data_IF_522767344666
#
_entry.id   IF_522767344666
#
_cell.length_a   1.000
_cell.length_b   1.000
_cell.length_c   1.000
_cell.angle_alpha   90.00
_cell.angle_beta   90.00
_cell.angle_gamma   90.00
#
_symmetry.space_group_name_H-M   'P 1'
#
loop_
_entity.id
_entity.type
_entity.pdbx_description
1 polymer ?
#
# COMPACT_ATOMS: atom_id res chain seq x y z
N UNK A 1 -19.27 -64.78 56.10
CA UNK A 1 -20.45 -65.41 55.71
C UNK A 1 -20.74 -64.24 55.11
N UNK A 2 -20.57 -64.37 53.82
CA UNK A 2 -20.89 -62.89 52.93
C UNK A 2 -20.83 -63.87 51.25
N UNK A 3 -22.29 -64.21 51.15
CA UNK A 3 -22.21 -64.96 49.98
C UNK A 3 -21.95 -63.76 48.74
N UNK A 4 -21.10 -64.89 47.41
CA UNK A 4 -20.33 -64.37 46.50
C UNK A 4 -21.03 -63.54 45.37
N UNK A 5 -22.77 -64.34 45.82
CA UNK A 5 -23.53 -63.68 44.83
C UNK A 5 -24.66 -62.65 44.94
N UNK A 6 -24.14 -61.81 46.16
CA UNK A 6 -25.00 -60.55 46.30
C UNK A 6 -23.95 -59.59 46.44
N UNK A 7 -22.67 -60.27 46.21
CA UNK A 7 -21.77 -58.51 46.36
C UNK A 7 -21.61 -58.25 44.53
N UNK A 8 -21.39 -58.83 43.82
CA UNK A 8 -21.14 -58.17 42.40
C UNK A 8 -22.27 -57.53 41.73
N UNK A 9 -23.82 -57.78 42.00
CA UNK A 9 -24.76 -57.14 41.66
C UNK A 9 -24.84 -55.71 42.04
N UNK A 10 -24.51 -55.39 43.35
CA UNK A 10 -24.40 -54.06 44.34
C UNK A 10 -23.52 -53.54 43.71
N UNK A 11 -22.72 -53.70 43.11
CA UNK A 11 -20.82 -53.23 42.96
C UNK A 11 -21.56 -52.08 41.29
N UNK A 12 -22.01 -53.34 40.95
CA UNK A 12 -22.72 -53.02 39.19
C UNK A 12 -23.67 -51.80 39.30
N UNK A 13 -24.76 -52.01 40.42
CA UNK A 13 -25.62 -50.93 40.61
C UNK A 13 -25.03 -49.83 40.76
N UNK A 14 -24.03 -49.57 41.53
CA UNK A 14 -23.42 -48.19 42.13
C UNK A 14 -22.37 -47.24 41.32
N UNK A 15 -21.68 -48.85 40.23
CA UNK A 15 -21.06 -48.03 39.40
C UNK A 15 -21.55 -47.15 38.20
N UNK A 16 -23.34 -48.25 37.63
CA UNK A 16 -23.95 -47.49 36.90
C UNK A 16 -24.51 -46.34 37.17
N UNK A 17 -24.70 -46.04 38.62
CA UNK A 17 -25.50 -44.93 39.22
C UNK A 17 -24.55 -43.74 39.08
N UNK A 18 -23.14 -43.69 39.48
CA UNK A 18 -22.27 -42.91 39.31
C UNK A 18 -21.98 -42.42 38.05
N UNK A 19 -22.12 -43.52 37.00
CA UNK A 19 -22.11 -43.09 35.37
C UNK A 19 -23.04 -42.36 35.23
N UNK A 20 -24.19 -42.68 35.48
CA UNK A 20 -25.38 -41.91 34.72
C UNK A 20 -25.72 -40.30 36.08
N UNK A 21 -25.18 -40.29 37.00
CA UNK A 21 -25.29 -39.04 37.36
C UNK A 21 -23.87 -37.84 37.00
N UNK A 22 -22.43 -38.42 36.63
CA UNK A 22 -21.92 -37.88 36.28
C UNK A 22 -21.88 -38.20 34.59
N UNK A 23 -23.36 -38.35 33.78
CA UNK A 23 -23.59 -38.08 32.30
C UNK A 23 -24.83 -37.23 32.68
N UNK A 24 -25.56 -37.05 33.22
CA UNK A 24 -26.52 -36.41 33.66
C UNK A 24 -25.83 -34.24 33.71
N UNK A 25 -25.11 -34.64 34.77
CA UNK A 25 -24.60 -33.22 34.94
C UNK A 25 -23.40 -32.51 34.09
N UNK A 26 -22.71 -33.72 33.62
CA UNK A 26 -21.56 -32.99 32.36
C UNK A 26 -23.01 -32.85 31.08
N UNK A 27 -23.82 -33.35 30.58
CA UNK A 27 -24.55 -33.24 29.28
C UNK A 27 -25.41 -31.51 29.51
N UNK A 28 -25.29 -30.82 30.53
CA UNK A 28 -26.08 -29.70 30.84
C UNK A 28 -24.44 -28.53 31.03
N UNK A 29 -23.43 -29.03 31.02
CA UNK A 29 -22.52 -27.93 31.32
C UNK A 29 -21.87 -27.89 29.72
N UNK A 30 -21.78 -29.35 29.33
CA UNK A 30 -21.29 -29.40 27.90
C UNK A 30 -22.32 -29.07 26.96
N UNK A 31 -23.71 -28.41 26.61
CA UNK A 31 -24.22 -27.33 25.83
C UNK A 31 -24.20 -26.21 26.11
N UNK A 32 -23.77 -25.44 27.46
CA UNK A 32 -23.40 -24.10 27.52
C UNK A 32 -21.59 -23.89 27.09
N UNK A 33 -21.05 -24.91 27.01
CA UNK A 33 -19.60 -24.70 26.97
C UNK A 33 -19.69 -24.63 25.26
N UNK A 34 -20.43 -25.47 25.24
CA UNK A 34 -20.82 -25.71 23.07
C UNK A 34 -21.41 -24.64 22.74
N UNK A 35 -22.66 -23.90 23.16
CA UNK A 35 -22.64 -22.68 22.94
C UNK A 35 -21.70 -21.13 23.00
N UNK A 36 -21.06 -21.37 23.84
CA UNK A 36 -19.74 -20.61 24.25
C UNK A 36 -18.53 -20.43 22.85
N UNK A 37 -18.35 -21.84 22.91
CA UNK A 37 -17.26 -22.35 22.12
C UNK A 37 -17.86 -21.52 20.52
N UNK A 38 -18.81 -22.41 20.18
CA UNK A 38 -19.44 -21.54 18.59
C UNK A 38 -19.41 -20.34 18.63
N UNK A 39 -19.95 -19.70 19.74
CA UNK A 39 -20.42 -17.81 19.49
C UNK A 39 -18.74 -17.77 19.47
N UNK A 40 -17.94 -18.07 20.31
CA UNK A 40 -16.21 -17.49 20.49
C UNK A 40 -16.12 -17.70 18.88
N UNK A 41 -16.19 -18.82 18.40
CA UNK A 41 -15.70 -19.04 16.96
C UNK A 41 -16.06 -18.45 15.87
N UNK A 42 -17.91 -18.21 16.10
CA UNK A 42 -18.29 -17.07 14.95
C UNK A 42 -17.51 -15.40 15.22
N UNK A 43 -17.31 -14.79 16.72
CA UNK A 43 -16.64 -13.90 16.76
C UNK A 43 -15.53 -13.92 16.01
N UNK A 44 -14.24 -14.86 16.40
CA UNK A 44 -13.02 -15.31 15.59
C UNK A 44 -13.16 -15.10 14.11
N UNK A 45 -13.87 -15.58 13.57
CA UNK A 45 -14.91 -16.07 12.03
C UNK A 45 -14.79 -14.81 11.80
N UNK A 46 -15.91 -13.98 12.11
CA UNK A 46 -15.89 -12.40 11.59
C UNK A 46 -14.78 -11.26 11.88
N UNK A 47 -13.87 -11.86 12.84
CA UNK A 47 -12.94 -10.62 13.07
C UNK A 47 -11.89 -11.27 12.53
N UNK A 48 -11.67 -12.05 12.10
CA UNK A 48 -10.49 -12.95 10.34
C UNK A 48 -11.08 -12.29 9.02
N UNK A 49 -12.23 -12.44 8.86
CA UNK A 49 -13.13 -11.10 7.42
C UNK A 49 -12.63 -10.06 7.59
N UNK A 50 -12.71 -9.74 8.63
CA UNK A 50 -12.62 -7.95 8.90
C UNK A 50 -11.04 -7.67 8.56
N UNK A 51 -9.99 -8.59 9.22
CA UNK A 51 -8.71 -8.34 9.10
C UNK A 51 -8.51 -8.47 8.01
N UNK A 52 -9.07 -9.81 6.84
CA UNK A 52 -8.56 -9.98 5.74
C UNK A 52 -8.85 -8.68 4.57
N UNK A 53 -10.07 -8.29 4.39
CA UNK A 53 -10.53 -7.09 4.32
C UNK A 53 -9.50 -5.75 4.69
N UNK A 54 -9.69 -5.85 5.94
CA UNK A 54 -8.27 -4.48 5.90
C UNK A 54 -7.09 -4.71 5.19
N UNK A 55 -6.31 -5.75 5.29
CA UNK A 55 -5.05 -6.29 4.75
C UNK A 55 -5.07 -5.97 3.01
N UNK A 56 -6.25 -6.41 2.61
CA UNK A 56 -6.53 -6.36 1.00
C UNK A 56 -6.76 -4.98 0.92
N UNK A 57 -6.93 -4.33 1.65
CA UNK A 57 -7.36 -2.87 1.77
C UNK A 57 -6.03 -1.69 1.51
N UNK A 58 -5.39 -2.16 2.86
CA UNK A 58 -4.13 -1.45 2.88
C UNK A 58 -3.39 -2.05 1.76
N UNK A 59 -3.32 -2.99 1.32
CA UNK A 59 -2.56 -3.29 0.02
C UNK A 59 -2.43 -2.72 -1.06
N UNK A 60 -3.87 -2.44 -1.45
CA UNK A 60 -4.89 -1.63 -2.50
C UNK A 60 -4.02 0.06 -2.42
N UNK A 61 -3.97 0.33 -0.78
CA UNK A 61 -3.82 1.21 -0.97
C UNK A 61 -2.45 1.81 -1.23
N UNK A 62 -1.61 0.86 -0.93
CA UNK A 62 -0.30 0.75 -0.96
C UNK A 62 -0.08 0.87 -2.28
N UNK A 63 -0.56 0.30 -3.19
CA UNK A 63 -0.12 0.24 -4.89
C UNK A 63 -0.90 1.74 -5.30
N UNK A 64 -1.73 2.25 -5.07
CA UNK A 64 -2.02 3.06 -5.14
C UNK A 64 -1.08 4.85 -4.97
N UNK A 65 -0.35 4.40 -3.41
CA UNK A 65 -0.18 5.04 -3.09
C UNK A 65 1.76 5.55 -4.27
N UNK A 66 1.73 4.30 -4.30
CA UNK A 66 3.22 3.92 -5.10
C UNK A 66 3.07 4.66 -6.74
N UNK A 67 1.80 4.19 -6.92
CA UNK A 67 1.58 5.04 -8.47
C UNK A 67 1.39 6.41 -8.33
N UNK A 68 0.69 6.86 -7.32
CA UNK A 68 1.12 8.69 -6.87
C UNK A 68 2.22 8.85 -6.99
N UNK A 69 2.73 8.07 -6.03
CA UNK A 69 4.35 8.71 -6.13
C UNK A 69 5.00 8.99 -6.83
N UNK A 70 4.91 7.72 -7.86
CA UNK A 70 5.93 7.70 -9.55
C UNK A 70 5.34 9.22 -10.53
N UNK A 71 3.66 9.39 -10.33
CA UNK A 71 4.02 10.33 -10.94
C UNK A 71 3.93 11.38 -10.53
N UNK A 72 3.90 11.79 -9.55
CA UNK A 72 4.67 12.72 -8.54
C UNK A 72 6.02 13.08 -8.96
N UNK A 73 6.69 12.13 -9.00
CA UNK A 73 7.95 11.97 -9.47
C UNK A 73 8.28 12.31 -11.18
N UNK A 74 8.09 12.01 -12.00
CA UNK A 74 7.80 11.80 -13.14
C UNK A 74 7.05 13.24 -13.54
N UNK A 75 6.01 14.10 -12.99
CA UNK A 75 5.73 15.62 -13.08
C UNK A 75 6.96 16.29 -12.38
N UNK A 76 7.81 16.38 -11.15
CA UNK A 76 8.80 17.26 -10.97
C UNK A 76 9.83 16.92 -11.99
N UNK A 77 10.01 15.98 -12.58
CA UNK A 77 11.12 15.79 -13.59
C UNK A 77 10.88 16.48 -14.99
N UNK A 78 9.74 16.34 -15.25
CA UNK A 78 9.11 17.53 -16.40
C UNK A 78 9.00 18.80 -15.80
N UNK A 79 8.62 19.25 -14.67
CA UNK A 79 9.09 20.50 -14.29
C UNK A 79 10.52 21.14 -14.35
N UNK A 80 11.44 20.21 -13.90
CA UNK A 80 13.11 20.78 -14.13
C UNK A 80 13.49 20.73 -15.29
N UNK A 81 12.94 19.83 -16.49
CA UNK A 81 12.81 20.13 -17.75
C UNK A 81 12.89 21.07 -18.31
N UNK A 82 11.54 21.40 -18.28
CA UNK A 82 10.75 22.83 -18.46
C UNK A 82 11.87 24.14 -18.45
N UNK A 83 11.82 24.05 -16.75
CA UNK A 83 12.63 25.07 -16.40
C UNK A 83 14.38 25.11 -16.86
N UNK A 84 15.23 23.92 -16.91
CA UNK A 84 16.02 24.52 -17.81
C UNK A 84 15.79 25.02 -19.62
N UNK A 85 15.13 24.31 -19.86
CA UNK A 85 14.75 24.98 -21.45
C UNK A 85 14.77 26.31 -21.84
N UNK A 86 13.79 26.25 -20.82
CA UNK A 86 13.55 27.97 -20.66
C UNK A 86 14.67 28.99 -20.02
N UNK A 87 15.51 28.31 -18.98
CA UNK A 87 16.75 29.18 -18.95
C UNK A 87 17.57 29.31 -20.16
N UNK A 88 17.38 27.98 -20.92
CA UNK A 88 18.64 27.98 -22.25
C UNK A 88 17.59 29.11 -23.10
N UNK A 89 16.53 29.17 -23.44
CA UNK A 89 15.91 30.23 -24.12
C UNK A 89 16.53 31.70 -23.42
N UNK A 90 16.27 32.17 -22.24
CA UNK A 90 16.19 33.32 -21.66
C UNK A 90 18.12 33.69 -22.31
N UNK A 91 18.93 32.50 -21.81
CA UNK A 91 19.98 32.66 -21.82
C UNK A 91 20.70 33.13 -23.16
N UNK A 92 20.11 32.29 -24.41
CA UNK A 92 19.91 32.64 -25.86
C UNK A 92 19.62 33.89 -26.68
N UNK A 93 18.74 34.33 -25.86
CA UNK A 93 17.67 35.74 -26.07
C UNK A 93 19.02 36.45 -25.93
N UNK A 94 19.64 36.34 -24.47
CA UNK A 94 20.16 37.44 -23.90
C UNK A 94 21.90 36.93 -24.98
N UNK A 95 22.36 36.55 -25.01
CA UNK A 95 23.61 36.12 -26.21
C UNK A 95 23.03 36.84 -27.27
N UNK A 96 22.38 36.50 -28.28
CA UNK A 96 21.35 37.34 -29.41
C UNK A 96 21.31 38.89 -29.27
N UNK A 97 20.65 39.06 -28.06
CA UNK A 97 20.81 40.92 -28.22
C UNK A 97 21.86 41.31 -27.82
N UNK A 98 22.81 41.03 -26.82
CA UNK A 98 23.94 41.76 -27.09
C UNK A 98 25.10 41.20 -28.30
N UNK A 99 25.10 39.74 -29.04
CA UNK A 99 25.59 39.95 -30.08
C UNK A 99 25.28 41.40 -31.43
N UNK A 100 23.75 41.38 -31.59
CA UNK A 100 22.88 42.28 -32.02
C UNK A 100 23.23 43.63 -31.45
N UNK A 101 23.73 44.35 -30.69
CA UNK A 101 23.99 45.59 -30.23
C UNK A 101 25.22 45.82 -30.42
N UNK A 102 26.08 44.91 -30.27
CA UNK A 102 27.84 44.91 -30.62
C UNK A 102 28.27 44.96 -31.98
N UNK A 103 27.49 44.69 -33.03
CA UNK A 103 26.82 44.65 -34.45
C UNK A 103 26.73 45.72 -34.73
N UNK A 104 25.58 46.56 -34.28
CA UNK A 104 25.22 47.42 -34.48
C UNK A 104 26.13 49.06 -34.35
N UNK A 105 27.21 48.87 -33.30
CA UNK A 105 27.89 49.51 -32.48
C UNK A 105 29.29 50.05 -32.74
N UNK A 106 29.73 48.26 -33.44
CA UNK A 106 30.87 48.23 -33.91
C UNK A 106 31.58 48.25 -34.92
N UNK A 107 30.58 47.68 -36.06
CA UNK A 107 30.77 47.68 -37.34
C UNK A 107 30.44 48.50 -38.50
N UNK A 108 31.45 48.87 -39.16
CA UNK A 108 31.23 49.91 -40.18
C UNK A 108 30.21 49.59 -40.89
N UNK A 109 29.47 50.29 -42.34
CA UNK A 109 28.41 49.62 -42.69
C UNK A 109 28.66 49.38 -43.81
N UNK A 110 30.59 48.86 -44.26
CA UNK A 110 30.85 48.10 -45.30
C UNK A 110 31.13 46.83 -44.50
N UNK A 111 31.17 46.40 -43.69
CA UNK A 111 31.48 44.65 -43.34
C UNK A 111 30.56 44.29 -42.56
N UNK A 112 31.10 42.88 -43.19
CA UNK A 112 29.48 41.59 -42.70
C UNK A 112 30.32 41.59 -41.48
N UNK A 113 28.63 41.47 -40.67
CA UNK A 113 28.49 41.08 -39.54
C UNK A 113 29.27 40.09 -39.07
N UNK A 114 29.76 39.83 -37.86
CA UNK A 114 30.08 38.15 -37.55
C UNK A 114 28.66 36.89 -37.26
N UNK A 115 28.85 35.84 -37.31
CA UNK A 115 27.86 34.78 -37.67
C UNK A 115 27.05 35.34 -36.22
N UNK A 116 25.98 34.73 -36.04
CA UNK A 116 24.99 35.21 -34.72
C UNK A 116 25.79 34.03 -33.82
N UNK A 117 24.72 33.86 -32.27
CA UNK A 117 25.04 32.92 -32.05
C UNK A 117 24.26 31.20 -32.70
N UNK A 118 25.03 30.09 -31.90
CA UNK A 118 24.51 29.37 -32.62
C UNK A 118 22.54 28.71 -31.69
N UNK A 119 21.67 28.13 -32.22
CA UNK A 119 20.42 28.02 -31.29
C UNK A 119 20.92 26.53 -30.68
N UNK A 120 20.91 26.66 -29.24
CA UNK A 120 21.02 25.55 -28.29
C UNK A 120 20.32 24.34 -28.63
N UNK A 121 20.38 23.21 -28.88
CA UNK A 121 20.15 22.05 -29.32
C UNK A 121 18.93 21.78 -28.38
N UNK A 122 18.59 21.99 -27.26
CA UNK A 122 17.32 22.24 -26.20
C UNK A 122 16.54 23.09 -26.84
N UNK A 123 16.82 23.67 -27.69
CA UNK A 123 15.63 24.68 -28.63
C UNK A 123 15.46 24.81 -29.97
N UNK A 124 16.20 23.72 -30.47
CA UNK A 124 15.92 23.49 -32.12
C UNK A 124 14.71 22.99 -32.50
N UNK A 125 14.09 22.25 -31.81
CA UNK A 125 12.82 21.37 -32.04
C UNK A 125 11.83 22.44 -32.27
N UNK A 126 11.90 23.71 -31.47
CA UNK A 126 10.62 24.34 -31.06
C UNK A 126 10.41 26.05 -31.87
N UNK A 127 11.83 26.08 -32.10
CA UNK A 127 12.29 27.38 -32.91
C UNK A 127 11.88 27.22 -34.35
#
# INVERSE_FOLDING_TARGET
MTDPAIITPILVAVVGLAGVLAGQSTSRRMHREDYQLARQGAEVTTLRAVVESLTERVSSLERALAASEARVDALVDARDDAKRDRWHAIDYARQLLTWGHECASLIPDDVDPPPPPEIPPALADDL
#
